data_IF_591595987851
#
_entry.id   IF_591595987851
#
_cell.length_a   1.000
_cell.length_b   1.000
_cell.length_c   1.000
_cell.angle_alpha   90.00
_cell.angle_beta   90.00
_cell.angle_gamma   90.00
#
_symmetry.space_group_name_H-M   'P 1'
#
loop_
_entity.id
_entity.type
_entity.pdbx_description
1 polymer ?
#
# COMPACT_ATOMS: atom_id res chain seq x y z
N UNK A 1 5.07 7.72 20.61
CA UNK A 1 3.59 7.83 19.53
C UNK A 1 2.41 8.43 19.82
N UNK A 2 1.86 9.24 18.92
CA UNK A 2 1.14 10.27 19.16
C UNK A 2 -0.26 10.15 18.50
N UNK A 3 -1.23 10.30 18.92
CA UNK A 3 -2.57 10.06 18.39
C UNK A 3 -3.17 10.95 17.56
N UNK A 4 -3.41 10.34 16.39
CA UNK A 4 -4.17 11.88 15.39
C UNK A 4 -5.80 11.35 14.97
N UNK A 5 -6.39 12.08 15.18
CA UNK A 5 -7.82 11.96 14.23
C UNK A 5 -7.99 11.72 12.73
N UNK A 6 -8.34 10.74 12.51
CA UNK A 6 -8.36 10.64 11.23
C UNK A 6 -9.85 11.32 10.42
N UNK A 7 -10.66 12.29 11.52
CA UNK A 7 -11.48 12.33 11.12
C UNK A 7 -11.05 14.54 10.89
N UNK A 8 -10.23 14.44 11.87
CA UNK A 8 -9.90 15.87 11.19
C UNK A 8 -8.92 16.09 9.91
N UNK A 9 -8.45 14.87 9.22
CA UNK A 9 -8.00 14.82 7.67
C UNK A 9 -8.78 14.37 7.05
N UNK A 10 -10.39 14.13 6.74
CA UNK A 10 -11.16 14.26 5.76
C UNK A 10 -11.85 12.53 6.06
N UNK A 11 -11.00 11.83 6.74
CA UNK A 11 -11.11 10.02 6.70
C UNK A 11 -12.90 10.25 7.56
N UNK A 12 -13.65 9.35 6.65
CA UNK A 12 -15.24 9.28 6.77
C UNK A 12 -15.74 8.00 7.91
N UNK A 13 -16.54 8.64 8.78
CA UNK A 13 -16.92 7.52 9.93
C UNK A 13 -17.30 6.25 8.99
N UNK A 14 -16.76 5.42 9.86
CA UNK A 14 -16.82 3.84 9.65
C UNK A 14 -15.75 3.27 8.50
N UNK A 15 -14.86 4.26 8.15
CA UNK A 15 -13.55 3.83 7.71
C UNK A 15 -12.75 2.65 8.45
N UNK A 16 -12.61 1.73 8.04
CA UNK A 16 -11.85 0.96 8.71
C UNK A 16 -10.06 0.64 9.16
N UNK A 17 -9.22 1.58 8.31
CA UNK A 17 -7.77 2.47 8.35
C UNK A 17 -7.80 3.22 7.43
N UNK A 18 -6.19 3.66 7.59
CA UNK A 18 -5.67 4.80 6.67
C UNK A 18 -4.62 3.93 6.17
N UNK A 19 -4.16 4.79 4.82
CA UNK A 19 -3.05 4.89 3.84
C UNK A 19 -2.68 6.28 4.13
N UNK A 20 -1.28 5.84 4.39
CA UNK A 20 -0.53 6.95 4.71
C UNK A 20 1.02 7.46 3.70
N UNK A 21 1.45 8.36 2.85
CA UNK A 21 2.83 8.53 2.51
C UNK A 21 3.47 8.47 3.25
N UNK A 22 4.87 7.86 3.76
CA UNK A 22 5.74 8.28 4.83
C UNK A 22 6.86 8.74 3.32
N UNK A 23 7.49 10.16 3.92
CA UNK A 23 8.80 10.59 2.94
C UNK A 23 9.60 10.84 4.37
N UNK A 24 10.60 10.14 4.55
CA UNK A 24 12.02 10.71 5.47
C UNK A 24 12.69 12.04 4.22
N UNK A 25 13.07 12.89 4.13
CA UNK A 25 13.63 13.81 3.82
C UNK A 25 14.90 13.98 3.89
N UNK A 26 15.50 13.41 5.65
CA UNK A 26 16.46 13.62 6.27
C UNK A 26 17.62 12.64 5.80
N UNK A 27 18.88 13.28 5.82
CA UNK A 27 20.26 12.46 5.38
C UNK A 27 20.76 11.35 6.52
N UNK A 28 19.93 11.14 7.92
CA UNK A 28 19.53 10.27 8.46
C UNK A 28 18.82 9.32 8.66
N UNK A 29 18.73 8.20 8.83
CA UNK A 29 17.47 7.20 9.79
C UNK A 29 17.27 7.39 10.87
N UNK A 30 15.89 8.17 11.07
CA UNK A 30 14.94 7.73 12.84
C UNK A 30 14.31 7.06 12.60
N UNK A 31 14.04 6.81 14.11
CA UNK A 31 12.77 5.92 14.00
C UNK A 31 11.22 6.42 13.73
N UNK A 32 10.11 5.19 12.98
CA UNK A 32 9.09 5.91 12.72
C UNK A 32 8.02 4.01 13.09
N UNK A 33 6.78 4.30 13.16
CA UNK A 33 5.62 3.52 13.31
C UNK A 33 4.64 4.08 12.96
N UNK A 34 3.60 3.17 12.82
CA UNK A 34 2.16 3.40 12.49
C UNK A 34 1.75 1.91 13.29
N UNK A 35 0.02 2.34 14.07
CA UNK A 35 -0.63 1.39 14.77
C UNK A 35 -1.82 1.69 14.92
N UNK A 36 -2.57 1.16 15.35
CA UNK A 36 -4.42 0.68 15.51
C UNK A 36 -4.20 1.59 17.13
N UNK A 37 -5.02 2.20 16.96
CA UNK A 37 -5.61 3.11 18.85
C UNK A 37 -5.91 2.33 19.49
N UNK A 38 -5.16 1.78 20.37
CA UNK A 38 -5.26 0.73 21.46
C UNK A 38 -4.44 -0.46 21.26
N UNK A 39 -3.51 -0.82 20.41
CA UNK A 39 -2.89 -1.23 20.15
C UNK A 39 -1.62 -1.90 21.38
N UNK A 40 -1.10 -2.59 21.62
CA UNK A 40 0.16 -2.99 22.56
C UNK A 40 1.22 -3.64 21.73
N UNK A 41 1.26 -3.20 20.04
CA UNK A 41 2.67 -2.82 19.23
C UNK A 41 3.18 -2.05 19.43
N UNK A 42 4.95 -2.29 20.02
CA UNK A 42 5.76 -1.16 20.22
C UNK A 42 6.78 -1.27 19.20
N UNK A 43 6.05 -1.47 17.79
CA UNK A 43 7.60 -1.27 16.75
C UNK A 43 7.74 -0.25 15.83
N UNK A 44 8.68 -0.07 16.14
CA UNK A 44 9.43 1.12 15.59
C UNK A 44 11.06 0.68 14.96
N UNK A 45 11.30 1.26 13.88
CA UNK A 45 12.59 0.83 13.32
C UNK A 45 13.02 2.44 12.52
N UNK A 46 14.08 2.30 12.34
CA UNK A 46 14.68 2.95 11.21
C UNK A 46 14.32 3.12 9.92
N UNK A 47 13.60 3.99 9.16
CA UNK A 47 13.89 3.72 7.72
C UNK A 47 14.93 3.55 7.29
N UNK A 48 15.03 3.92 5.84
CA UNK A 48 16.35 3.93 5.19
C UNK A 48 16.60 5.75 4.86
N UNK A 49 17.58 6.31 5.40
CA UNK A 49 17.30 7.60 4.87
C UNK A 49 17.52 8.38 3.44
N UNK A 50 16.68 9.80 3.40
CA UNK A 50 16.08 9.97 2.19
C UNK A 50 15.02 8.67 1.51
N UNK A 51 14.05 8.16 2.25
CA UNK A 51 13.37 7.10 1.46
C UNK A 51 12.05 7.35 1.58
N UNK A 52 11.25 7.03 1.09
CA UNK A 52 9.74 7.20 0.71
C UNK A 52 8.95 5.65 0.43
N UNK A 53 7.51 5.20 1.14
CA UNK A 53 6.81 4.09 0.63
C UNK A 53 5.79 4.49 1.98
N UNK A 54 4.53 3.10 1.76
CA UNK A 54 3.45 3.18 2.00
C UNK A 54 2.99 2.60 3.40
N UNK A 55 2.33 3.36 4.56
CA UNK A 55 2.13 2.93 5.63
C UNK A 55 0.75 2.42 5.89
N UNK A 56 0.31 1.44 6.20
CA UNK A 56 -1.09 0.93 6.46
C UNK A 56 -1.15 0.88 7.79
N UNK A 57 -2.30 1.50 8.29
CA UNK A 57 -2.64 0.95 10.03
C UNK A 57 -4.02 1.28 9.97
N UNK A 58 -4.83 0.25 11.00
CA UNK A 58 -6.29 0.40 11.08
C UNK A 58 -6.40 1.60 11.86
N UNK A 59 -7.97 2.26 12.20
CA UNK A 59 -8.65 3.10 13.10
C UNK A 59 -9.18 1.66 14.40
N UNK A 60 -9.19 2.89 15.66
CA UNK A 60 -8.85 2.18 16.59
C UNK A 60 -10.06 1.39 17.16
N UNK A 61 -10.01 1.32 18.44
CA UNK A 61 -10.95 -0.05 19.09
C UNK A 61 -12.18 1.09 20.36
N UNK A 62 -13.45 0.28 20.10
CA UNK A 62 -14.16 0.94 21.05
C UNK A 62 -14.71 2.35 21.02
N UNK A 63 -14.03 3.35 21.74
CA UNK A 63 -14.29 4.82 21.49
C UNK A 63 -13.13 5.67 20.62
N UNK A 64 -12.62 4.97 19.96
CA UNK A 64 -11.39 5.73 19.32
C UNK A 64 -11.62 5.19 18.14
N UNK A 65 -12.51 4.88 17.49
CA UNK A 65 -12.70 4.04 15.54
C UNK A 65 -12.52 5.15 14.65
N UNK A 66 -11.72 6.24 15.35
CA UNK A 66 -11.75 7.51 14.12
C UNK A 66 -10.34 7.78 14.63
N UNK A 67 -9.59 7.00 15.21
CA UNK A 67 -7.94 7.35 15.52
C UNK A 67 -7.16 6.41 15.05
N UNK A 68 -6.18 6.80 15.03
CA UNK A 68 -4.70 5.68 14.78
C UNK A 68 -3.70 6.41 15.32
N UNK A 69 -2.06 5.67 15.70
CA UNK A 69 -1.01 6.23 16.31
C UNK A 69 -0.06 6.29 15.69
N UNK A 70 0.75 7.26 15.23
CA UNK A 70 2.00 7.44 14.72
C UNK A 70 3.71 7.91 15.75
N UNK A 71 4.49 7.03 15.46
CA UNK A 71 5.65 7.22 16.18
C UNK A 71 6.14 8.33 15.44
N UNK A 72 6.97 9.02 15.32
CA UNK A 72 7.71 9.89 14.71
C UNK A 72 9.13 10.46 15.64
N UNK A 73 10.58 9.65 15.44
CA UNK A 73 11.65 9.77 16.34
C UNK A 73 11.90 11.36 16.35
N UNK A 74 12.90 12.07 16.48
CA UNK A 74 13.28 13.26 16.67
C UNK A 74 13.50 13.87 15.50
N UNK A 75 13.59 13.64 14.18
CA UNK A 75 13.65 13.81 13.07
C UNK A 75 12.86 14.69 12.42
N UNK A 76 12.99 16.49 12.16
CA UNK A 76 12.00 17.04 11.88
C UNK A 76 11.85 17.24 10.32
N UNK A 77 12.11 15.81 9.62
CA UNK A 77 11.93 15.56 8.40
C UNK A 77 11.20 14.54 7.90
N UNK A 78 10.85 13.91 8.92
CA UNK A 78 10.09 12.83 8.84
C UNK A 78 8.37 13.31 8.60
N UNK A 79 7.75 12.76 7.20
CA UNK A 79 6.56 13.64 6.99
C UNK A 79 5.43 11.78 6.83
N UNK A 80 4.50 12.00 7.41
CA UNK A 80 3.08 10.95 7.10
C UNK A 80 2.23 12.34 6.41
N UNK A 81 1.82 11.84 5.31
CA UNK A 81 0.60 12.79 4.18
C UNK A 81 -0.27 11.29 4.17
N UNK A 82 -1.82 12.01 4.51
CA UNK A 82 -2.67 10.80 4.66
C UNK A 82 -3.15 11.00 3.01
N UNK A 83 -3.17 9.80 2.46
CA UNK A 83 -3.67 9.76 0.87
C UNK A 83 -4.26 8.89 0.53
N UNK A 84 -4.91 8.34 1.53
CA UNK A 84 -6.12 7.42 1.57
C UNK A 84 -6.95 6.74 2.90
N UNK A 85 -7.75 6.07 2.86
CA UNK A 85 -8.77 5.15 3.37
C UNK A 85 -8.81 4.00 2.89
N UNK A 86 -9.54 3.08 4.08
CA UNK A 86 -10.10 1.47 3.70
C UNK A 86 -11.47 1.50 4.19
N UNK A 87 -12.24 0.87 3.49
CA UNK A 87 -13.69 0.76 4.11
C UNK A 87 -14.03 -0.95 4.14
N UNK A 88 -14.82 -0.82 3.59
CA UNK A 88 -15.77 -2.50 3.46
C UNK A 88 -14.65 -3.30 2.84
N UNK A 89 -14.64 -4.56 3.51
CA UNK A 89 -13.70 -5.44 2.70
C UNK A 89 -12.47 -5.84 3.42
N UNK A 90 -11.73 -4.69 3.98
CA UNK A 90 -10.87 -4.67 4.83
C UNK A 90 -10.64 -4.49 6.31
N UNK A 91 -10.00 -5.78 6.70
CA UNK A 91 -9.55 -5.92 8.35
C UNK A 91 -8.44 -5.18 8.81
N UNK A 92 -8.08 -4.68 9.86
CA UNK A 92 -6.32 -4.72 10.47
C UNK A 92 -7.17 -4.90 12.30
N UNK A 93 -6.20 -5.50 12.58
CA UNK A 93 -5.51 -6.07 13.99
C UNK A 93 -5.60 -5.09 14.82
N UNK A 94 -5.99 -5.88 16.04
CA UNK A 94 -5.42 -4.37 16.75
C UNK A 94 -3.61 -4.49 17.54
N UNK A 95 -3.40 -6.07 17.00
CA UNK A 95 -2.12 -6.52 17.61
C UNK A 95 -1.70 -7.18 16.36
N UNK A 96 -0.69 -7.18 15.79
CA UNK A 96 -0.06 -7.73 14.62
C UNK A 96 -0.05 -9.53 14.84
N UNK A 97 0.15 -9.55 13.49
CA UNK A 97 0.35 -11.41 13.61
C UNK A 97 1.62 -12.07 13.10
N UNK A 98 2.57 -11.98 14.05
CA UNK A 98 3.99 -12.47 13.36
C UNK A 98 3.99 -13.94 12.75
N UNK A 99 4.80 -13.40 11.98
CA UNK A 99 4.50 -14.98 10.73
C UNK A 99 5.55 -15.03 9.96
N UNK A 100 6.75 -14.63 10.89
CA UNK A 100 8.23 -14.26 10.77
C UNK A 100 8.62 -16.28 10.20
N UNK A 101 9.44 -16.44 9.31
CA UNK A 101 10.02 -17.80 9.12
C UNK A 101 11.88 -17.79 9.46
N UNK A 102 12.16 -18.91 9.72
CA UNK A 102 14.11 -18.83 10.46
C UNK A 102 14.17 -19.71 8.93
N UNK A 103 13.82 -19.91 7.71
CA UNK A 103 14.23 -20.71 6.37
C UNK A 103 14.23 -19.41 5.64
N UNK A 104 15.87 -19.86 5.19
CA UNK A 104 16.33 -18.37 4.59
C UNK A 104 16.57 -19.27 3.06
N UNK A 105 16.53 -18.29 2.03
CA UNK A 105 16.95 -18.57 0.89
C UNK A 105 15.93 -19.55 -0.47
N UNK A 106 14.36 -19.62 0.29
CA UNK A 106 13.57 -20.24 0.04
C UNK A 106 12.45 -19.89 -0.03
N UNK A 107 11.51 -19.43 -0.98
CA UNK A 107 9.93 -19.61 -0.90
C UNK A 107 9.57 -20.70 0.28
N UNK A 108 8.90 -19.98 1.52
CA UNK A 108 8.15 -20.89 2.53
C UNK A 108 6.19 -20.26 2.19
N UNK A 109 5.09 -20.96 2.43
CA UNK A 109 4.45 -21.19 2.58
C UNK A 109 3.53 -20.50 3.52
N UNK A 110 2.66 -19.47 3.92
CA UNK A 110 2.12 -19.16 4.87
C UNK A 110 1.00 -19.44 4.67
N UNK A 111 -0.13 -20.22 5.35
CA UNK A 111 -1.06 -20.40 5.42
C UNK A 111 -1.77 -19.33 6.50
N UNK A 112 -3.03 -18.66 6.11
CA UNK A 112 -3.94 -17.62 6.93
C UNK A 112 -5.25 -17.77 7.14
N UNK A 113 -5.39 -19.11 6.36
CA UNK A 113 -7.18 -19.60 6.50
C UNK A 113 -7.56 -18.90 7.90
N UNK A 114 -6.86 -20.21 8.91
CA UNK A 114 -7.47 -19.22 10.52
C UNK A 114 -7.13 -18.34 10.90
N UNK A 115 -5.86 -17.53 10.45
CA UNK A 115 -5.93 -15.58 11.26
C UNK A 115 -6.14 -14.96 10.29
N UNK A 116 -6.67 -15.08 9.27
CA UNK A 116 -7.35 -13.88 8.10
C UNK A 116 -8.61 -14.47 6.92
N UNK A 117 -9.76 -15.04 7.70
CA UNK A 117 -10.59 -16.00 7.24
C UNK A 117 -11.45 -14.98 5.61
N UNK A 118 -11.23 -16.01 4.74
CA UNK A 118 -11.83 -15.47 3.11
C UNK A 118 -10.68 -14.20 2.83
N UNK A 119 -9.31 -14.29 3.26
CA UNK A 119 -8.65 -13.09 2.75
C UNK A 119 -8.46 -13.57 1.07
N UNK A 120 -8.46 -12.52 0.33
CA UNK A 120 -7.91 -12.12 -1.03
C UNK A 120 -6.59 -11.67 -1.07
N UNK A 121 -6.43 -11.25 -0.06
CA UNK A 121 -4.84 -10.18 0.07
C UNK A 121 -4.52 -9.81 1.58
N UNK A 122 -3.17 -10.17 1.72
CA UNK A 122 -2.79 -9.67 3.03
C UNK A 122 -1.78 -8.57 2.99
N UNK A 123 -2.20 -8.16 4.27
CA UNK A 123 -1.39 -6.41 4.70
C UNK A 123 -0.28 -6.72 5.61
N UNK A 124 0.82 -6.23 5.44
CA UNK A 124 1.80 -7.15 5.82
C UNK A 124 2.76 -6.25 6.48
N UNK A 125 3.47 -5.43 7.50
CA UNK A 125 4.79 -4.91 7.93
C UNK A 125 5.68 -5.57 8.27
N UNK A 126 6.51 -4.86 7.85
CA UNK A 126 8.09 -5.98 7.85
C UNK A 126 9.10 -4.91 8.30
N UNK A 127 9.62 -5.52 9.66
CA UNK A 127 11.04 -5.25 10.14
C UNK A 127 12.09 -5.82 10.34
N UNK A 128 13.16 -5.35 10.60
CA UNK A 128 15.03 -5.50 10.27
C UNK A 128 15.54 -5.03 11.08
N UNK A 129 16.84 -5.62 11.58
CA UNK A 129 17.99 -5.02 12.18
C UNK A 129 18.87 -4.33 10.95
N UNK A 130 18.59 -4.54 9.97
CA UNK A 130 19.84 -4.16 9.05
C UNK A 130 19.22 -4.62 7.79
N UNK A 131 19.80 -4.16 6.46
CA UNK A 131 19.68 -4.16 5.28
C UNK A 131 19.80 -5.96 4.85
N UNK A 132 18.40 -6.56 4.72
CA UNK A 132 18.08 -7.88 4.75
C UNK A 132 16.80 -8.30 3.51
N UNK A 133 17.31 -8.96 2.52
CA UNK A 133 16.40 -9.43 1.67
C UNK A 133 15.20 -10.01 1.74
N UNK A 134 13.95 -9.68 1.16
CA UNK A 134 12.67 -10.02 0.99
C UNK A 134 11.81 -10.21 -0.25
N UNK A 135 11.41 -11.24 -0.30
CA UNK A 135 10.26 -11.58 -1.21
C UNK A 135 8.86 -11.79 -0.86
N UNK A 136 7.79 -11.37 -1.31
CA UNK A 136 6.46 -11.62 -0.79
C UNK A 136 5.67 -12.13 -1.98
N UNK A 137 4.68 -13.03 -2.23
CA UNK A 137 4.34 -13.36 -3.39
C UNK A 137 2.99 -14.30 -3.37
N UNK A 138 2.69 -14.14 -4.36
CA UNK A 138 1.07 -14.78 -3.70
C UNK A 138 1.44 -16.56 -4.27
N UNK A 139 0.80 -17.98 -3.36
CA UNK A 139 0.81 -18.83 -3.73
C UNK A 139 0.90 -19.20 -4.86
N UNK A 140 1.82 -19.79 -5.54
CA UNK A 140 1.53 -20.45 -6.77
C UNK A 140 2.51 -19.44 -7.79
N UNK A 141 2.86 -18.24 -7.82
CA UNK A 141 3.81 -17.38 -8.50
C UNK A 141 5.15 -17.61 -8.55
N UNK A 142 5.80 -17.35 -10.09
CA UNK A 142 6.88 -18.02 -10.47
C UNK A 142 7.78 -16.80 -10.37
N UNK A 143 7.51 -15.77 -9.66
CA UNK A 143 8.05 -14.27 -9.11
C UNK A 143 8.70 -14.54 -8.38
N UNK A 144 10.13 -14.08 -9.14
CA UNK A 144 11.31 -14.32 -8.21
C UNK A 144 12.36 -13.00 -8.04
N UNK A 145 11.75 -12.09 -7.14
CA UNK A 145 12.23 -10.67 -6.32
C UNK A 145 12.89 -10.85 -5.17
N UNK A 146 13.67 -11.54 -5.02
CA UNK A 146 14.29 -11.72 -3.61
C UNK A 146 15.40 -10.26 -3.84
N UNK A 147 14.98 -9.48 -3.02
CA UNK A 147 15.54 -7.81 -3.47
C UNK A 147 15.88 -7.30 -1.50
N UNK A 148 16.87 -6.10 -1.32
CA UNK A 148 17.07 -5.57 0.05
C UNK A 148 15.47 -4.71 0.26
N UNK A 149 14.91 -4.70 1.44
CA UNK A 149 14.51 -4.62 1.64
C UNK A 149 14.36 -3.39 3.15
N UNK A 150 13.50 -1.87 3.16
CA UNK A 150 13.36 -1.19 3.76
C UNK A 150 13.65 -1.79 5.12
N UNK A 151 14.61 -1.67 6.32
CA UNK A 151 14.34 -1.43 8.23
C UNK A 151 12.92 -1.82 8.09
N UNK A 152 12.08 -0.84 7.81
CA UNK A 152 10.80 -0.94 8.19
C UNK A 152 10.10 -0.31 6.85
N UNK A 153 9.18 -1.57 6.44
CA UNK A 153 7.89 -1.17 5.63
C UNK A 153 6.81 -1.89 5.76
N UNK A 154 6.14 -1.57 4.47
CA UNK A 154 5.06 -2.52 4.43
C UNK A 154 4.62 -3.13 2.86
N UNK A 155 3.71 -3.91 2.81
CA UNK A 155 3.37 -4.66 1.68
C UNK A 155 1.71 -5.32 1.93
N UNK A 156 1.71 -5.08 0.49
CA UNK A 156 0.32 -5.70 0.06
C UNK A 156 0.51 -7.16 -0.68
N UNK A 157 0.18 -8.27 -0.69
CA UNK A 157 0.43 -9.42 -1.32
C UNK A 157 -1.35 -10.29 -1.73
N UNK A 158 -0.96 -10.68 -2.66
CA UNK A 158 -2.14 -11.56 -2.68
C UNK A 158 -2.17 -12.93 -2.10
N UNK A 159 -3.13 -13.94 -1.97
CA UNK A 159 -3.01 -15.17 -1.52
C UNK A 159 -3.96 -16.02 -2.28
N UNK A 160 -3.46 -16.99 -2.39
CA UNK A 160 -5.03 -18.27 -3.49
C UNK A 160 -5.82 -18.61 -2.48
N UNK A 161 -6.35 -19.27 -3.21
CA UNK A 161 -8.16 -20.09 -2.77
C UNK A 161 -8.18 -20.63 -1.37
N UNK A 162 -6.71 -20.72 -0.83
CA UNK A 162 -6.65 -21.61 -0.09
C UNK A 162 -5.96 -20.57 1.34
N UNK A 163 -6.05 -19.76 0.86
CA UNK A 163 -5.37 -18.11 1.75
C UNK A 163 -3.94 -18.50 2.52
N UNK A 164 -3.07 -18.95 1.32
CA UNK A 164 -1.65 -19.11 1.28
C UNK A 164 -0.92 -18.10 0.55
N UNK A 165 -0.23 -17.31 1.02
CA UNK A 165 1.06 -16.64 0.26
C UNK A 165 2.38 -17.40 0.86
N UNK A 166 3.29 -16.28 -0.05
CA UNK A 166 4.74 -17.34 0.19
C UNK A 166 5.59 -15.71 0.62
N UNK A 167 6.13 -16.24 1.54
CA UNK A 167 7.64 -15.27 1.38
C UNK A 167 9.03 -16.13 1.86
N UNK A 168 10.19 -15.65 1.53
CA UNK A 168 11.40 -15.89 1.28
C UNK A 168 12.40 -14.51 1.41
N UNK A 169 13.24 -14.88 2.71
CA UNK A 169 13.98 -14.19 3.75
C UNK A 169 15.36 -14.12 3.09
N UNK A 170 16.55 -13.37 3.37
CA UNK A 170 18.01 -13.97 3.01
C UNK A 170 18.55 -13.99 4.46
N UNK A 171 17.94 -13.75 5.60
CA UNK A 171 18.20 -13.61 6.85
C UNK A 171 17.14 -13.57 8.16
N UNK A 172 17.47 -14.33 9.19
CA UNK A 172 16.23 -14.47 10.44
C UNK A 172 16.18 -13.15 11.08
N UNK A 173 16.81 -12.12 10.88
CA UNK A 173 16.65 -10.79 11.20
C UNK A 173 15.31 -9.79 10.41
N UNK A 174 14.90 -10.69 9.32
CA UNK A 174 13.80 -10.13 8.68
C UNK A 174 12.48 -10.41 9.48
N UNK A 175 12.08 -9.65 10.46
CA UNK A 175 10.94 -10.05 11.23
C UNK A 175 9.51 -9.65 10.21
N UNK A 176 8.37 -10.69 9.84
CA UNK A 176 7.15 -10.28 8.78
C UNK A 176 5.94 -10.62 9.60
N UNK A 177 5.20 -9.05 9.80
CA UNK A 177 3.91 -9.25 10.51
C UNK A 177 3.06 -8.45 9.84
N UNK A 178 1.38 -9.69 9.85
CA UNK A 178 0.70 -9.26 9.72
C UNK A 178 -0.26 -8.29 10.20
N UNK A 179 -0.55 -7.42 9.47
CA UNK A 179 -1.39 -6.49 10.52
C UNK A 179 -2.81 -6.28 9.91
N UNK A 180 -2.88 -6.76 8.55
CA UNK A 180 -4.26 -6.94 7.87
C UNK A 180 -4.91 -7.39 7.53
N UNK A 181 -5.92 -7.79 6.45
CA UNK A 181 -6.25 -8.23 5.42
C UNK A 181 -7.23 -8.05 4.91
N UNK A 182 -7.54 -8.06 3.37
CA UNK A 182 -8.64 -7.49 2.10
C UNK A 182 -9.64 -8.76 2.08
N UNK A 183 -10.91 -8.66 1.97
CA UNK A 183 -11.80 -10.03 1.95
C UNK A 183 -12.38 -9.27 0.17
N UNK A 184 -12.02 -7.73 -0.06
CA UNK A 184 -13.41 -8.09 -1.67
C UNK A 184 -12.54 -6.64 -1.69
N UNK A 185 -13.38 -6.67 -3.06
CA UNK A 185 -12.65 -4.79 -2.96
C UNK A 185 -11.47 -4.91 -4.20
N UNK A 186 -11.13 -6.32 -4.28
CA UNK A 186 -9.82 -6.22 -5.11
C UNK A 186 -9.62 -6.89 -5.49
N UNK A 187 -8.54 -7.60 -6.70
CA UNK A 187 -8.02 -8.42 -7.73
C UNK A 187 -6.23 -8.72 -7.34
N UNK A 188 -5.81 -9.52 -6.90
CA UNK A 188 -4.32 -9.86 -7.00
C UNK A 188 -3.95 -10.92 -8.24
N UNK A 189 -2.93 -10.62 -8.66
CA UNK A 189 -2.24 -11.26 -9.95
C UNK A 189 -1.26 -12.33 -8.91
N UNK A 190 -1.16 -13.79 -9.58
CA UNK A 190 -0.73 -14.75 -9.49
C UNK A 190 0.79 -14.40 -9.50
N UNK A 191 1.03 -13.79 -11.24
CA UNK A 191 2.74 -13.38 -11.37
C UNK A 191 2.29 -11.72 -11.79
N UNK A 192 2.82 -10.73 -11.08
CA UNK A 192 2.99 -9.66 -10.98
C UNK A 192 3.15 -9.16 -12.48
N UNK A 193 2.81 -8.18 -12.86
CA UNK A 193 2.49 -7.34 -14.56
C UNK A 193 3.93 -6.70 -14.72
N UNK A 194 4.90 -7.05 -15.57
CA UNK A 194 5.79 -5.39 -15.55
C UNK A 194 5.31 -4.51 -16.07
N UNK A 195 5.29 -3.16 -15.62
CA UNK A 195 4.51 -1.56 -15.94
C UNK A 195 5.59 -1.07 -16.13
N UNK A 196 6.87 -1.40 -15.82
CA UNK A 196 7.85 -0.56 -16.09
C UNK A 196 8.22 0.64 -16.77
N UNK A 197 8.70 1.70 -17.07
CA UNK A 197 9.09 1.98 -18.14
C UNK A 197 10.38 2.54 -18.69
N UNK A 198 11.07 3.17 -19.53
CA UNK A 198 12.53 3.28 -20.22
C UNK A 198 13.04 4.82 -19.84
N UNK A 199 11.64 5.80 -19.54
CA UNK A 199 12.11 7.28 -19.89
C UNK A 199 12.53 7.79 -18.28
N UNK A 200 13.43 8.05 -18.50
CA UNK A 200 14.17 8.49 -17.51
C UNK A 200 14.06 10.45 -17.21
N UNK A 201 13.71 10.45 -15.78
CA UNK A 201 13.82 12.43 -15.83
C UNK A 201 12.61 13.17 -15.76
N UNK A 202 11.64 11.95 -16.70
CA UNK A 202 9.79 12.27 -16.52
C UNK A 202 9.38 11.91 -15.91
N UNK A 203 8.04 12.48 -15.91
CA UNK A 203 6.94 11.98 -15.70
C UNK A 203 5.80 11.01 -17.03
N UNK A 204 5.47 9.84 -16.98
CA UNK A 204 5.03 9.65 -18.35
C UNK A 204 3.70 8.41 -17.76
N UNK A 205 3.26 8.14 -18.79
CA UNK A 205 2.09 7.43 -18.46
C UNK A 205 2.23 5.82 -18.51
N UNK A 206 2.51 5.02 -17.62
CA UNK A 206 2.68 3.37 -17.93
C UNK A 206 1.28 3.05 -18.25
N UNK A 207 1.88 1.84 -18.28
CA UNK A 207 1.17 0.72 -18.74
C UNK A 207 -0.72 0.73 -18.85
N UNK A 208 -1.37 0.32 -19.41
CA UNK A 208 -2.92 0.52 -18.98
C UNK A 208 -3.26 -0.28 -17.89
N UNK A 209 -3.77 -0.23 -16.87
CA UNK A 209 -3.90 -0.96 -15.66
C UNK A 209 -5.40 -2.10 -15.93
N UNK A 210 -5.64 -3.50 -15.36
CA UNK A 210 -6.83 -3.96 -15.62
C UNK A 210 -8.08 -2.96 -16.15
N UNK A 211 -9.22 -3.55 -16.68
CA UNK A 211 -10.53 -3.61 -16.68
C UNK A 211 -11.19 -2.63 -15.09
N UNK A 212 -11.50 -2.07 -14.99
CA UNK A 212 -12.62 -1.57 -13.45
C UNK A 212 -10.98 -0.80 -12.51
N UNK A 213 -9.94 -0.84 -12.92
CA UNK A 213 -9.14 -0.47 -12.28
C UNK A 213 -8.86 0.99 -11.39
N UNK A 214 -8.99 1.20 -10.64
CA UNK A 214 -9.24 2.74 -10.08
C UNK A 214 -7.91 3.18 -9.01
N UNK A 215 -7.37 1.87 -8.28
CA UNK A 215 -6.16 1.67 -7.75
C UNK A 215 -5.42 0.65 -8.13
N UNK A 216 -3.72 1.10 -8.37
CA UNK A 216 -2.79 -0.25 -8.63
C UNK A 216 -2.29 -0.26 -6.96
N UNK A 217 -2.16 -1.46 -7.37
CA UNK A 217 -0.67 -1.90 -5.76
C UNK A 217 0.68 -2.28 -6.55
N UNK A 218 1.22 -1.39 -6.28
CA UNK A 218 2.45 -1.61 -7.13
C UNK A 218 3.93 -2.06 -6.47
N UNK A 219 4.08 -3.20 -6.77
CA UNK A 219 6.01 -3.72 -6.03
C UNK A 219 6.85 -2.50 -6.96
N UNK A 220 7.73 -2.11 -6.25
CA UNK A 220 9.28 -1.45 -7.09
C UNK A 220 10.23 -1.81 -6.25
N UNK A 221 11.08 -2.34 -7.41
CA UNK A 221 12.74 -3.05 -7.08
C UNK A 221 13.42 -1.71 -7.64
N UNK A 222 14.45 -1.98 -6.73
CA UNK A 222 15.48 -0.80 -7.29
C UNK A 222 16.66 -1.53 -7.33
N UNK A 223 17.84 -1.52 -8.21
CA UNK A 223 19.48 -2.23 -8.19
C UNK A 223 20.24 -1.31 -8.52
N UNK A 224 20.50 -0.35 -7.16
CA UNK A 224 21.80 0.59 -7.18
C UNK A 224 21.54 1.61 -6.00
N UNK A 225 22.62 2.29 -5.93
CA UNK A 225 23.06 3.19 -5.02
C UNK A 225 22.58 4.95 -5.44
N UNK A 226 21.70 5.22 -4.72
CA UNK A 226 20.81 6.63 -5.29
C UNK A 226 20.36 6.57 -6.57
N UNK A 227 19.10 5.16 -6.63
CA UNK A 227 18.21 5.37 -7.44
C UNK A 227 17.15 6.57 -6.90
N UNK A 228 16.11 6.98 -7.76
CA UNK A 228 14.90 7.42 -7.37
C UNK A 228 13.82 7.25 -8.11
N UNK A 229 12.69 7.17 -7.82
CA UNK A 229 11.08 7.40 -8.12
C UNK A 229 10.41 7.38 -8.09
N UNK A 230 9.10 7.68 -8.50
CA UNK A 230 7.77 8.53 -7.95
C UNK A 230 7.07 7.74 -8.93
N UNK A 231 5.66 7.49 -8.25
CA UNK A 231 4.59 6.76 -8.65
C UNK A 231 2.92 7.65 -8.40
N UNK A 232 2.45 8.42 -9.44
CA UNK A 232 0.92 9.09 -8.99
C UNK A 232 0.13 9.04 -9.56
N UNK A 233 -1.54 9.72 -9.28
CA UNK A 233 -2.10 9.36 -10.19
C UNK A 233 -2.14 9.92 -11.49
N UNK A 234 -3.00 9.75 -12.68
CA UNK A 234 -2.30 10.48 -14.11
C UNK A 234 -2.91 11.67 -13.86
N UNK A 235 -2.08 12.67 -14.13
CA UNK A 235 -2.08 13.99 -14.55
C UNK A 235 -2.45 14.76 -12.89
N UNK A 236 -1.94 14.15 -11.94
CA UNK A 236 -1.42 14.96 -11.05
C UNK A 236 -0.41 15.93 -10.70
N UNK A 237 -0.39 16.71 -10.06
CA UNK A 237 0.55 17.83 -10.16
C UNK A 237 1.35 17.92 -8.51
N UNK A 238 1.03 16.56 -8.09
CA UNK A 238 2.24 16.13 -7.09
C UNK A 238 3.47 15.82 -7.66
N UNK A 239 4.38 16.43 -6.93
CA UNK A 239 5.93 15.94 -6.99
C UNK A 239 6.27 14.94 -6.00
N UNK A 240 6.13 13.50 -5.91
CA UNK A 240 6.42 12.82 -5.33
C UNK A 240 7.55 11.52 -5.63
N UNK A 241 8.35 12.35 -7.22
CA UNK A 241 9.97 11.88 -6.95
C UNK A 241 10.64 12.13 -6.15
N UNK A 242 11.29 10.79 -5.03
CA UNK A 242 11.63 10.58 -4.43
C UNK A 242 12.96 9.59 -4.55
N UNK A 243 13.89 9.99 -3.54
CA UNK A 243 14.73 9.06 -3.67
C UNK A 243 14.21 7.66 -3.08
N UNK A 244 14.86 6.64 -3.86
CA UNK A 244 14.44 5.15 -3.70
C UNK A 244 15.51 4.56 -2.75
N UNK A 245 16.80 5.05 -2.81
CA UNK A 245 18.25 4.59 -1.86
C UNK A 245 18.12 3.03 -1.52
N UNK A 246 17.97 1.95 -2.69
CA UNK A 246 17.65 0.90 -2.54
C UNK A 246 16.92 -0.11 -1.60
N UNK A 247 15.56 0.37 -1.82
CA UNK A 247 14.55 -0.55 -0.89
C UNK A 247 13.52 -1.29 -1.86
N UNK A 248 13.32 -2.64 -1.72
CA UNK A 248 12.43 -3.50 -2.27
C UNK A 248 11.20 -3.02 -1.03
N UNK A 249 10.14 -1.91 -1.92
CA UNK A 249 8.92 -1.72 -1.47
C UNK A 249 7.24 -1.70 -2.10
N UNK A 250 6.47 -0.97 -1.48
CA UNK A 250 5.07 -1.52 -2.22
C UNK A 250 5.07 0.21 -2.31
N UNK A 251 4.23 0.42 -3.59
CA UNK A 251 3.31 2.00 -3.38
C UNK A 251 1.22 1.20 -3.72
N UNK A 252 0.91 2.12 -3.54
CA UNK A 252 -0.59 2.26 -3.44
C UNK A 252 -0.93 3.33 -4.47
N UNK A 253 -1.56 3.46 -5.57
CA UNK A 253 -1.52 4.67 -6.65
C UNK A 253 -3.45 4.63 -6.90
N UNK A 254 -3.48 5.67 -6.83
CA UNK A 254 -5.05 5.84 -7.48
C UNK A 254 -4.43 6.12 -8.82
N UNK A 255 -5.79 5.17 -9.90
CA UNK A 255 -5.45 5.64 -11.36
C UNK A 255 -6.54 6.48 -11.65
N UNK A 256 -6.55 6.92 -12.59
CA UNK A 256 -7.39 7.48 -13.93
C UNK A 256 -7.35 6.73 -14.95
N UNK A 257 -8.70 6.85 -15.08
CA UNK A 257 -9.07 6.23 -17.13
C UNK A 257 -7.99 4.85 -16.69
N UNK A 258 -7.55 4.08 -16.10
CA UNK A 258 -6.65 3.51 -15.64
C UNK A 258 -5.13 2.99 -15.68
N UNK A 259 -5.11 4.72 -15.76
CA UNK A 259 -3.30 5.07 -15.68
C UNK A 259 -2.83 5.63 -14.94
N UNK A 260 -1.79 5.56 -14.55
CA UNK A 260 -0.94 6.33 -13.69
C UNK A 260 0.40 6.43 -14.19
N UNK A 261 0.56 7.18 -13.40
CA UNK A 261 2.40 7.96 -13.79
C UNK A 261 3.66 7.72 -13.15
N UNK A 262 4.62 7.09 -14.01
CA UNK A 262 5.73 7.17 -12.89
C UNK A 262 6.97 7.78 -14.22
N UNK A 263 7.76 8.01 -12.71
CA UNK A 263 9.17 8.94 -13.46
C UNK A 263 10.37 7.71 -12.55
N UNK A 264 11.49 7.96 -13.36
CA UNK A 264 12.72 7.22 -12.60
C UNK A 264 13.32 7.92 -13.23
N UNK A 265 14.83 7.55 -11.94
CA UNK A 265 16.66 7.85 -12.32
C UNK A 265 16.92 7.46 -13.40
N UNK A 266 16.30 5.93 -13.25
CA UNK A 266 17.39 4.87 -14.52
C UNK A 266 16.13 3.79 -14.63
N UNK A 267 16.79 2.90 -15.40
CA UNK A 267 16.41 1.66 -15.76
C UNK A 267 16.78 0.34 -14.82
N UNK A 268 17.03 0.83 -13.30
CA UNK A 268 17.51 0.12 -12.82
C UNK A 268 16.16 0.15 -11.41
N UNK A 269 15.33 1.30 -12.11
CA UNK A 269 14.60 1.06 -10.85
C UNK A 269 13.29 0.28 -11.92
N UNK A 270 12.10 -0.38 -11.51
CA UNK A 270 11.05 -1.22 -12.18
C UNK A 270 9.87 -1.80 -10.84
N UNK A 271 9.10 -0.84 -11.60
CA UNK A 271 7.61 -1.17 -11.08
C UNK A 271 6.37 -2.70 -11.72
N UNK A 272 6.79 -3.54 -10.40
CA UNK A 272 5.51 -4.63 -10.83
C UNK A 272 4.02 -4.69 -10.11
N UNK A 273 3.28 -4.68 -11.10
CA UNK A 273 1.68 -4.56 -10.56
C UNK A 273 1.42 -5.85 -10.38
N UNK A 274 0.90 -6.29 -8.85
CA UNK A 274 0.66 -6.88 -7.98
C UNK A 274 -0.56 -7.34 -7.90
N UNK A 275 -1.52 -6.20 -7.65
CA UNK A 275 -3.00 -6.14 -7.73
C UNK A 275 -3.91 -5.11 -8.24
N UNK A 276 -4.48 -4.99 -8.11
CA UNK A 276 -5.99 -3.45 -8.58
C UNK A 276 -6.92 -3.39 -7.19
N UNK A 277 -7.06 -2.17 -7.24
CA UNK A 277 -8.92 -2.40 -6.55
C UNK A 277 -9.78 -1.79 -7.37
N UNK A 278 -11.31 -2.21 -7.47
CA UNK A 278 -11.91 -1.61 -8.31
C UNK A 278 -12.96 -0.85 -7.36
N UNK A 279 -14.11 0.13 -8.24
CA UNK A 279 -14.52 0.80 -7.43
C UNK A 279 -15.73 -0.17 -6.75
N UNK A 280 -15.96 -0.07 -5.96
CA UNK A 280 -16.70 -0.92 -4.79
C UNK A 280 -18.68 -0.84 -5.57
N UNK A 281 -18.45 -2.52 -6.23
CA UNK A 281 -19.99 -2.43 -7.06
C UNK A 281 -21.26 -2.33 -5.92
N UNK A 282 -22.08 -1.33 -6.43
CA UNK A 282 -23.53 -0.94 -5.56
C UNK A 282 -22.95 0.06 -3.86
N UNK A 283 -22.63 0.79 -4.61
CA UNK A 283 -22.54 2.02 -3.27
C UNK A 283 -23.59 3.02 -4.16
N UNK A 284 -25.00 2.76 -3.37
CA UNK A 284 -26.45 3.61 -3.02
C UNK A 284 -26.16 4.97 -2.52
N UNK A 285 -24.68 5.47 -2.63
CA UNK A 285 -24.90 6.71 -1.40
C UNK A 285 -26.02 7.70 -2.12
N UNK A 286 -26.75 8.10 -1.44
CA UNK A 286 -27.62 9.23 -1.62
C UNK A 286 -26.92 10.64 -2.11
N UNK A 287 -26.38 10.95 -2.94
CA UNK A 287 -25.61 12.74 -2.65
C UNK A 287 -26.70 13.32 -2.69
N UNK A 288 -26.47 13.77 -1.00
CA UNK A 288 -27.83 14.69 -0.82
C UNK A 288 -27.06 16.13 -0.59
N UNK A 289 -27.30 16.96 -1.68
CA UNK A 289 -27.09 18.68 -1.37
C UNK A 289 -26.16 18.73 -2.74
N UNK A 290 -26.26 18.65 -4.01
CA UNK A 290 -25.66 18.66 -5.17
C UNK A 290 -26.53 19.21 -6.00
N UNK A 291 -26.10 20.63 -6.23
CA UNK A 291 -27.36 21.78 -7.05
C UNK A 291 -26.52 21.54 -8.21
N UNK A 292 -25.58 20.72 -8.58
CA UNK A 292 -25.01 21.26 -10.01
C UNK A 292 -24.78 19.54 -10.34
N UNK A 293 -25.97 18.48 -11.33
CA UNK A 293 -25.13 16.75 -11.22
C UNK A 293 -24.36 16.82 -12.61
N UNK A 294 -23.73 18.13 -13.23
CA UNK A 294 -22.62 17.86 -14.13
C UNK A 294 -21.33 17.47 -14.39
N UNK A 295 -20.97 17.20 -12.85
CA UNK A 295 -19.56 16.81 -12.68
C UNK A 295 -19.26 15.46 -11.83
N UNK A 296 -20.33 14.42 -11.47
CA UNK A 296 -20.51 13.41 -10.48
C UNK A 296 -19.78 12.42 -11.38
N UNK A 297 -18.46 11.93 -11.78
CA UNK A 297 -17.77 11.01 -11.36
C UNK A 297 -17.59 10.49 -13.10
N UNK A 298 -17.30 11.36 -14.07
CA UNK A 298 -16.79 11.30 -15.51
C UNK A 298 -17.92 10.55 -16.39
N UNK A 299 -18.75 10.75 -15.89
CA UNK A 299 -19.80 9.86 -16.85
C UNK A 299 -20.72 10.84 -17.22
N UNK A 300 -20.36 10.77 -18.64
CA UNK A 300 -20.86 12.01 -20.32
C UNK A 300 -22.92 11.94 -19.53
N UNK A 301 -23.22 12.75 -19.52
CA UNK A 301 -24.90 13.50 -19.58
C UNK A 301 -25.72 12.34 -20.03
N UNK A 302 -25.21 11.93 -21.30
CA UNK A 302 -26.04 11.36 -22.27
C UNK A 302 -26.67 9.53 -21.57
N UNK A 303 -25.68 9.17 -20.73
CA UNK A 303 -26.04 8.14 -19.95
C UNK A 303 -27.33 7.85 -18.65
N UNK A 304 -27.40 9.29 -18.11
CA UNK A 304 -28.41 9.48 -17.28
C UNK A 304 -29.72 9.44 -17.83
N UNK A 305 -30.04 9.69 -18.89
CA UNK A 305 -31.58 9.40 -19.64
C UNK A 305 -32.48 8.09 -19.51
N UNK A 306 -30.93 6.88 -19.09
CA UNK A 306 -31.88 5.71 -19.11
C UNK A 306 -31.97 5.09 -17.96
N UNK A 307 -31.33 5.61 -16.78
CA UNK A 307 -32.04 5.22 -15.49
C UNK A 307 -33.43 5.31 -14.98
N UNK A 308 -34.01 4.12 -15.85
CA UNK A 308 -36.19 4.34 -15.00
C UNK A 308 -35.64 4.42 -13.76
N UNK A 309 -36.69 5.10 -12.83
CA UNK A 309 -36.80 5.27 -11.56
C UNK A 309 -36.57 6.29 -10.76
N UNK A 310 -36.63 7.16 -11.83
CA UNK A 310 -36.47 8.73 -10.78
C UNK A 310 -38.28 9.24 -10.81
N UNK A 311 -38.76 9.05 -9.98
CA UNK A 311 -39.96 9.71 -9.94
C UNK A 311 -39.59 11.05 -8.85
#
# INVERSE_FOLDING_TARGET
>A
WTTVAATDHGVPSGASGVILHFQNKGAAGDTMGARMKGSNDVRTSEPFPLAHFMVMTGLGIGGDLDKFELYVGDHTEQIFELIGYTTGGVTFFADAKDKSTTTLNEFVSVDMSATCPNAIGIIIEYISTGYQKLALRKNGSEDDRLFYAYKHGWAIVGCDGSQIFQQEIDNIAMDIFVVGYITDGATFLTNATDISTATTGEWVDLTTLPEGAVIAFVEITCIGDATSYGLRKDGSAEDIYGPASCGHCWLIVEALERVIEGKIHDETVDFFLVGHAEVATGWTGKVMGVTNPAKVLGVAVADIAKVSGVA
#
